data_IF_365066892568
#
_entry.id   IF_365066892568
#
_cell.length_a   1.000
_cell.length_b   1.000
_cell.length_c   1.000
_cell.angle_alpha   90.00
_cell.angle_beta   90.00
_cell.angle_gamma   90.00
#
_symmetry.space_group_name_H-M   'P 1'
#
loop_
_entity.id
_entity.type
_entity.pdbx_description
1 polymer ?
#
# COMPACT_ATOMS: atom_id res chain seq x y z
N UNK A 1 -11.22 -17.88 17.94
CA UNK A 1 -11.07 -17.94 16.72
C UNK A 1 -10.12 -17.50 15.84
N UNK A 2 -8.96 -18.11 15.31
CA UNK A 2 -7.99 -17.77 14.79
C UNK A 2 -8.48 -17.54 13.39
N UNK A 3 -7.95 -16.41 12.74
CA UNK A 3 -8.33 -16.12 11.12
C UNK A 3 -6.73 -16.19 10.24
N UNK A 4 -6.42 -16.92 9.42
CA UNK A 4 -5.02 -17.21 8.72
C UNK A 4 -5.18 -16.58 7.34
N UNK A 5 -5.81 -15.31 7.04
CA UNK A 5 -5.87 -15.11 5.91
C UNK A 5 -6.16 -13.68 5.70
N UNK A 6 -6.13 -12.83 4.57
CA UNK A 6 -6.54 -11.30 4.65
C UNK A 6 -6.91 -11.25 3.64
N UNK A 7 -8.00 -10.31 3.37
CA UNK A 7 -8.89 -10.08 1.88
C UNK A 7 -8.29 -8.96 1.43
N UNK A 8 -8.29 -8.91 -0.07
CA UNK A 8 -7.71 -7.55 -0.38
C UNK A 8 -8.31 -7.15 -1.60
N UNK A 9 -9.31 -5.40 -1.57
CA UNK A 9 -9.60 -5.26 -2.29
C UNK A 9 -8.83 -4.14 -3.10
N UNK A 10 -9.82 -3.49 -4.82
CA UNK A 10 -9.36 -2.45 -5.47
C UNK A 10 -9.68 -1.20 -5.98
N UNK A 11 -11.40 -1.43 -5.73
CA UNK A 11 -12.09 -0.33 -5.72
C UNK A 11 -11.84 1.12 -5.30
N UNK A 12 -10.89 1.46 -4.09
CA UNK A 12 -10.38 2.67 -3.59
C UNK A 12 -9.28 3.40 -4.31
N UNK A 13 -8.50 1.84 -4.74
CA UNK A 13 -7.48 2.77 -5.55
C UNK A 13 -7.41 2.92 -6.78
N UNK A 14 -8.58 1.60 -7.90
CA UNK A 14 -8.97 2.36 -8.93
C UNK A 14 -9.55 3.50 -9.12
N UNK A 15 -10.49 3.54 -8.77
CA UNK A 15 -11.31 5.24 -8.31
C UNK A 15 -10.71 6.02 -8.11
N UNK A 16 -9.39 5.99 -7.41
CA UNK A 16 -8.10 7.03 -7.49
C UNK A 16 -7.42 7.61 -8.37
N UNK A 17 -7.35 7.02 -9.43
CA UNK A 17 -6.38 6.48 -10.75
C UNK A 17 -5.37 5.47 -11.02
N UNK A 18 -5.00 4.71 -9.87
CA UNK A 18 -3.96 3.86 -9.06
C UNK A 18 -3.96 2.83 -10.45
N UNK A 19 -3.09 2.15 -11.30
CA UNK A 19 -2.92 1.41 -13.06
C UNK A 19 -2.30 0.21 -12.12
N UNK A 20 -1.82 -0.49 -13.40
CA UNK A 20 -1.12 -2.16 -12.81
C UNK A 20 0.11 -1.62 -12.47
N UNK A 21 1.05 -1.02 -12.60
CA UNK A 21 2.23 -0.76 -12.38
C UNK A 21 2.30 -0.03 -10.85
N UNK A 22 1.49 0.92 -10.44
CA UNK A 22 1.30 0.83 -9.00
C UNK A 22 0.84 -0.13 -7.84
N UNK A 23 0.07 -1.00 -8.61
CA UNK A 23 -0.33 -2.12 -8.10
C UNK A 23 0.23 -3.19 -7.91
N UNK A 24 1.41 -3.72 -8.91
CA UNK A 24 2.50 -4.50 -9.29
C UNK A 24 3.28 -3.95 -7.56
N UNK A 25 3.67 -2.74 -7.59
CA UNK A 25 4.89 -1.93 -6.30
C UNK A 25 4.10 -1.98 -5.32
N UNK A 26 2.72 -2.21 -4.98
CA UNK A 26 2.18 -2.35 -3.77
C UNK A 26 1.99 -3.88 -3.34
N UNK A 27 2.12 -4.65 -4.56
CA UNK A 27 1.86 -6.23 -4.11
C UNK A 27 3.37 -6.49 -3.58
N UNK A 28 4.48 -5.80 -4.22
CA UNK A 28 5.64 -6.00 -3.52
C UNK A 28 6.02 -5.69 -1.85
N UNK A 29 5.39 -4.50 -2.38
CA UNK A 29 5.44 -4.01 -0.40
C UNK A 29 4.39 -4.89 0.55
N UNK A 30 3.47 -5.10 0.03
CA UNK A 30 2.38 -6.21 1.14
C UNK A 30 3.65 -7.44 1.32
N UNK A 31 4.51 -7.91 0.46
CA UNK A 31 5.17 -9.20 0.30
C UNK A 31 6.15 -9.06 1.16
N UNK A 32 6.82 -7.88 1.14
CA UNK A 32 8.13 -7.18 2.02
C UNK A 32 7.65 -6.95 3.41
N UNK A 33 6.64 -6.69 4.05
CA UNK A 33 5.41 -6.92 5.20
C UNK A 33 5.76 -8.16 5.76
N UNK A 34 4.93 -8.87 4.61
CA UNK A 34 4.59 -10.30 5.38
C UNK A 34 5.76 -11.23 5.46
N UNK A 35 6.86 -11.22 4.71
CA UNK A 35 8.27 -11.38 4.76
C UNK A 35 8.81 -11.04 6.63
N UNK A 36 8.54 -9.80 6.63
CA UNK A 36 9.22 -8.68 8.13
C UNK A 36 8.43 -7.95 8.95
N UNK A 37 7.43 -9.00 9.55
CA UNK A 37 6.51 -8.58 10.46
C UNK A 37 6.97 -7.78 11.16
N UNK A 38 8.55 -7.90 12.21
CA UNK A 38 8.90 -7.40 13.16
C UNK A 38 10.17 -6.33 12.65
N UNK A 39 10.47 -6.17 11.90
CA UNK A 39 11.66 -5.52 11.25
C UNK A 39 10.82 -3.84 10.84
N UNK A 40 11.51 -3.10 12.28
CA UNK A 40 11.01 -1.33 12.13
C UNK A 40 11.40 -1.05 10.87
N UNK A 41 12.56 -0.90 10.77
CA UNK A 41 13.55 -0.41 9.61
C UNK A 41 13.23 -0.57 7.94
N UNK A 42 12.28 -1.93 8.29
CA UNK A 42 11.38 -2.30 6.79
C UNK A 42 10.46 -1.68 6.84
N UNK A 43 9.42 -1.95 8.22
CA UNK A 43 8.09 -1.22 8.34
C UNK A 43 8.18 0.75 7.80
N UNK A 44 9.34 0.88 8.16
CA UNK A 44 9.46 2.74 7.89
C UNK A 44 9.96 2.86 6.30
N UNK A 45 10.93 1.80 5.88
CA UNK A 45 10.98 2.17 4.37
C UNK A 45 9.37 2.03 3.70
N UNK A 46 8.85 0.90 3.87
CA UNK A 46 7.19 0.39 3.59
C UNK A 46 6.20 1.31 3.50
N UNK A 47 6.39 2.55 4.41
CA UNK A 47 5.84 3.38 5.13
C UNK A 47 5.65 5.07 3.96
N UNK A 48 7.74 4.96 3.92
CA UNK A 48 8.10 5.96 2.79
C UNK A 48 7.50 5.91 1.61
N UNK A 49 7.78 4.49 0.96
CA UNK A 49 7.05 4.20 -0.54
C UNK A 49 5.39 4.25 -0.49
N UNK A 50 4.45 3.83 0.59
CA UNK A 50 3.20 3.72 0.16
C UNK A 50 3.07 5.80 0.11
N UNK A 51 4.04 6.50 1.05
CA UNK A 51 3.42 7.99 0.73
C UNK A 51 3.80 8.61 -0.36
N UNK A 52 5.04 8.00 -0.78
CA UNK A 52 5.18 8.33 -2.49
C UNK A 52 4.46 8.15 -3.50
N UNK A 53 3.87 6.95 -3.19
CA UNK A 53 2.88 6.32 -4.17
C UNK A 53 1.46 7.09 -4.08
N UNK A 54 1.35 7.46 -2.79
CA UNK A 54 0.04 7.88 -2.64
C UNK A 54 -0.17 9.66 -2.91
N UNK A 55 0.65 10.15 -2.60
CA UNK A 55 1.04 11.70 -3.09
C UNK A 55 1.02 11.71 -4.18
N UNK A 56 0.75 10.49 -5.65
CA UNK A 56 1.19 11.74 -6.49
C UNK A 56 -0.73 11.01 -6.90
N UNK A 57 -1.97 10.33 -6.04
CA UNK A 57 -3.01 10.22 -6.50
C UNK A 57 -3.69 11.02 -5.23
N UNK A 58 -3.80 12.06 -4.95
CA UNK A 58 -4.89 12.65 -3.88
C UNK A 58 -6.23 11.93 -3.77
N UNK A 59 -6.81 12.25 -3.28
CA UNK A 59 -8.10 11.24 -2.54
C UNK A 59 -9.00 12.97 -2.65
N UNK A 60 -8.48 14.14 -2.08
CA UNK A 60 -9.62 15.32 -2.23
C UNK A 60 -8.26 16.54 -2.35
N UNK A 61 -9.10 17.37 -3.87
CA UNK A 61 -7.73 18.76 -3.77
C UNK A 61 -8.98 19.38 -2.95
N UNK A 62 -7.78 20.00 -1.80
CA UNK A 62 -7.66 21.39 -1.39
C UNK A 62 -7.61 21.12 0.28
N UNK A 63 -7.50 19.73 0.59
CA UNK A 63 -7.47 18.94 1.92
C UNK A 63 -6.20 19.03 2.40
N UNK A 64 -5.21 19.68 2.83
CA UNK A 64 -3.96 19.66 3.15
C UNK A 64 -3.60 19.77 4.40
#
# INVERSE_FOLDING_TARGET
>A
MVTSGTHFGTPAMTSRGLGASEMKEIAQLIGLALKNPKNSDVKNQILGSVREITSQFPLYEGVK
#
